data_IF_561906012456
#
_entry.id   IF_561906012456
#
_cell.length_a   1.000
_cell.length_b   1.000
_cell.length_c   1.000
_cell.angle_alpha   90.00
_cell.angle_beta   90.00
_cell.angle_gamma   90.00
#
_symmetry.space_group_name_H-M   'P 1'
#
loop_
_entity.id
_entity.type
_entity.pdbx_description
1 polymer ?
#
# COMPACT_ATOMS: atom_id res chain seq x y z
N UNK A 1 -4.75 -10.24 -7.46
CA UNK A 1 -5.65 -9.40 -7.88
C UNK A 1 -6.56 -8.71 -6.59
N UNK A 2 -7.21 -8.01 -6.33
CA UNK A 2 -7.56 -7.67 -5.01
C UNK A 2 -9.00 -7.57 -5.02
N UNK A 3 -9.74 -7.61 -6.28
CA UNK A 3 -11.05 -7.94 -6.52
C UNK A 3 -11.89 -6.89 -6.43
N UNK A 4 -11.06 -5.53 -6.22
CA UNK A 4 -11.71 -4.26 -6.22
C UNK A 4 -12.48 -3.73 -7.99
N UNK A 5 -13.38 -2.53 -7.64
CA UNK A 5 -13.54 -1.75 -8.60
C UNK A 5 -12.80 -0.61 -8.21
N UNK A 6 -12.15 0.17 -9.49
CA UNK A 6 -11.49 1.28 -9.51
C UNK A 6 -12.54 2.53 -9.63
N UNK A 7 -12.46 3.67 -9.23
CA UNK A 7 -13.22 4.82 -10.07
C UNK A 7 -12.16 4.73 -10.71
N UNK A 8 -12.44 5.46 -12.25
CA UNK A 8 -11.51 5.56 -13.60
C UNK A 8 -11.22 7.04 -13.57
N UNK A 9 -11.94 7.80 -13.58
CA UNK A 9 -11.61 9.69 -13.37
C UNK A 9 -11.52 9.83 -12.20
N UNK A 10 -10.43 10.41 -11.78
CA UNK A 10 -10.51 11.07 -10.25
C UNK A 10 -10.87 11.96 -10.46
N UNK A 11 -11.31 12.65 -8.82
CA UNK A 11 -11.63 13.54 -8.58
C UNK A 11 -10.89 15.13 -9.37
N UNK A 12 -11.40 16.36 -9.55
CA UNK A 12 -11.25 17.08 -10.37
C UNK A 12 -10.18 18.41 -9.82
N UNK A 13 -10.50 17.85 -8.18
CA UNK A 13 -9.98 18.71 -7.35
C UNK A 13 -9.05 18.15 -6.22
N UNK A 14 -8.27 18.84 -5.25
CA UNK A 14 -7.46 18.29 -4.44
C UNK A 14 -8.25 18.30 -3.20
N UNK A 15 -8.42 17.52 -1.81
CA UNK A 15 -8.84 17.47 -0.80
C UNK A 15 -8.25 16.93 0.14
N UNK A 16 -8.75 17.94 1.45
CA UNK A 16 -7.88 17.60 2.97
C UNK A 16 -7.99 15.87 2.93
N UNK A 17 -8.28 15.71 4.41
CA UNK A 17 -8.67 14.23 4.38
C UNK A 17 -10.06 14.28 4.81
N UNK A 18 -10.54 15.23 5.59
CA UNK A 18 -11.84 15.29 6.29
C UNK A 18 -12.89 15.27 4.63
N UNK A 19 -12.50 16.37 3.96
CA UNK A 19 -13.50 16.93 2.69
C UNK A 19 -13.48 15.12 1.83
N UNK A 20 -12.07 14.51 1.92
CA UNK A 20 -12.18 13.27 1.07
C UNK A 20 -13.14 12.03 1.58
N UNK A 21 -12.99 12.12 2.94
CA UNK A 21 -14.20 11.28 3.15
C UNK A 21 -15.48 11.52 3.15
N UNK A 22 -15.75 12.81 3.40
CA UNK A 22 -17.23 13.19 2.77
C UNK A 22 -17.75 12.93 1.31
N UNK A 23 -16.73 13.72 0.39
CA UNK A 23 -16.25 13.45 -0.62
C UNK A 23 -17.52 11.51 -1.45
N UNK A 24 -16.11 10.94 -0.75
CA UNK A 24 -16.60 8.92 -1.01
C UNK A 24 -18.11 8.88 -0.64
N UNK A 25 -18.56 9.45 0.54
CA UNK A 25 -19.63 9.07 1.23
C UNK A 25 -20.84 9.49 0.43
N UNK A 26 -21.08 10.77 -0.34
CA UNK A 26 -21.80 10.90 -1.42
C UNK A 26 -21.73 10.76 -2.86
N UNK A 27 -20.53 9.89 -3.11
CA UNK A 27 -20.32 9.44 -4.56
C UNK A 27 -20.99 8.30 -5.17
N UNK A 28 -21.69 8.52 -6.00
CA UNK A 28 -22.60 7.24 -7.00
C UNK A 28 -21.90 7.54 -8.51
N UNK A 29 -21.79 6.33 -8.79
CA UNK A 29 -21.18 6.38 -10.22
C UNK A 29 -22.00 4.74 -10.76
N UNK A 30 -22.66 4.98 -11.66
CA UNK A 30 -23.73 4.14 -12.31
C UNK A 30 -24.92 3.56 -11.12
N UNK A 31 -24.62 2.68 -11.07
CA UNK A 31 -25.39 1.42 -9.97
C UNK A 31 -24.91 1.44 -8.68
N UNK A 32 -23.36 1.98 -8.48
CA UNK A 32 -22.49 1.59 -7.62
C UNK A 32 -22.76 2.24 -6.33
N UNK A 33 -22.63 2.23 -5.06
CA UNK A 33 -22.85 3.22 -4.05
C UNK A 33 -21.77 2.36 -3.10
N UNK A 34 -21.37 3.39 -1.89
CA UNK A 34 -20.09 2.43 -0.96
C UNK A 34 -19.12 2.70 -1.64
N UNK A 35 -19.00 3.82 -2.04
CA UNK A 35 -17.53 3.98 -2.37
C UNK A 35 -16.51 4.37 -0.85
N UNK A 36 -15.42 3.98 -0.80
CA UNK A 36 -14.82 4.30 -0.06
C UNK A 36 -12.82 4.96 -0.18
N UNK A 37 -12.33 5.40 0.91
CA UNK A 37 -10.75 5.65 0.16
C UNK A 37 -10.10 4.09 0.50
N UNK A 38 -9.63 3.81 -0.25
CA UNK A 38 -8.74 2.49 0.05
C UNK A 38 -7.53 2.48 0.98
N UNK A 39 -7.20 1.53 1.03
CA UNK A 39 -6.51 0.69 1.99
C UNK A 39 -4.60 1.04 1.34
N UNK A 40 -3.60 1.49 2.06
CA UNK A 40 -2.17 1.58 1.20
C UNK A 40 -2.06 0.43 0.44
N UNK A 41 -2.34 -0.34 0.76
CA UNK A 41 -1.49 -1.69 0.05
C UNK A 41 -2.70 -2.09 -1.27
N UNK A 42 -3.63 -1.27 -0.70
CA UNK A 42 -4.80 -1.82 -2.31
C UNK A 42 -4.45 -0.28 -2.99
N UNK A 43 -4.02 0.46 -3.10
CA UNK A 43 -3.15 1.66 -3.71
C UNK A 43 -1.86 1.31 -4.56
N UNK A 44 -1.12 0.59 -3.52
CA UNK A 44 0.21 0.09 -4.23
C UNK A 44 0.07 -1.34 -4.81
N UNK A 45 -1.24 -1.86 -4.78
CA UNK A 45 -1.74 -3.23 -5.59
C UNK A 45 -1.60 -2.82 -7.43
N UNK A 46 -1.78 -1.14 -7.18
CA UNK A 46 -2.56 -0.71 -8.54
C UNK A 46 -0.68 -0.10 -9.36
N UNK A 47 0.07 0.23 -8.47
CA UNK A 47 1.38 0.85 -9.12
C UNK A 47 2.17 0.16 -9.70
N UNK A 48 2.71 0.21 -10.73
CA UNK A 48 3.19 -0.15 -11.92
C UNK A 48 4.98 0.58 -11.40
N UNK A 49 5.86 -0.64 -11.17
CA UNK A 49 7.12 -0.39 -10.54
C UNK A 49 7.75 -0.35 -11.87
N UNK A 50 7.48 -0.90 -13.00
CA UNK A 50 8.22 -0.60 -14.16
C UNK A 50 7.96 0.66 -15.09
N UNK A 51 6.67 1.67 -14.90
CA UNK A 51 6.52 2.58 -15.61
C UNK A 51 6.87 3.78 -14.67
N UNK A 52 7.06 4.61 -15.26
CA UNK A 52 7.38 6.42 -14.64
C UNK A 52 6.71 7.27 -15.03
N UNK A 53 6.36 7.83 -14.19
CA UNK A 53 5.04 9.35 -13.34
C UNK A 53 4.39 9.31 -14.98
N UNK A 54 2.80 8.58 -14.46
CA UNK A 54 2.51 7.91 -13.49
C UNK A 54 3.05 6.61 -13.29
N UNK A 55 3.79 5.89 -12.45
CA UNK A 55 3.60 4.79 -12.31
C UNK A 55 2.63 3.81 -12.37
N UNK A 56 1.55 3.79 -12.99
CA UNK A 56 0.47 3.30 -13.15
C UNK A 56 -0.24 2.89 -14.72
N UNK A 57 -0.29 1.71 -14.79
CA UNK A 57 -1.18 1.35 -16.41
C UNK A 57 -2.35 2.34 -16.20
N UNK A 58 -1.92 3.71 -17.00
CA UNK A 58 -2.72 5.07 -17.80
C UNK A 58 -3.70 4.09 -18.73
N UNK A 59 -3.77 3.07 -19.49
CA UNK A 59 -4.98 2.88 -20.36
C UNK A 59 -6.33 2.62 -19.26
N UNK A 60 -5.77 1.75 -18.40
CA UNK A 60 -6.60 1.48 -17.31
C UNK A 60 -7.24 2.83 -16.47
N UNK A 61 -6.09 3.61 -15.83
CA UNK A 61 -6.30 4.80 -14.93
C UNK A 61 -6.19 6.14 -15.82
N UNK A 62 -7.00 6.41 -17.07
CA UNK A 62 -6.05 7.67 -17.47
C UNK A 62 -6.70 9.00 -16.36
N UNK A 63 -5.43 9.76 -16.64
CA UNK A 63 -5.49 11.51 -16.54
C UNK A 63 -5.19 11.48 -14.91
N UNK A 64 -4.57 9.84 -14.33
CA UNK A 64 -3.23 9.87 -13.00
C UNK A 64 -2.48 10.62 -13.16
N UNK A 65 -2.38 12.01 -12.26
CA UNK A 65 -1.52 12.42 -12.06
C UNK A 65 -0.74 12.10 -10.85
N UNK A 66 0.59 12.24 -10.77
CA UNK A 66 1.82 11.78 -9.62
C UNK A 66 1.97 12.50 -8.63
N UNK A 67 1.42 13.59 -9.15
CA UNK A 67 1.59 14.55 -7.44
C UNK A 67 0.32 15.84 -7.46
N UNK A 68 0.06 16.29 -6.58
CA UNK A 68 0.06 15.41 -5.35
C UNK A 68 -0.26 13.69 -4.87
N UNK A 69 0.20 13.96 -3.87
CA UNK A 69 -0.03 11.93 -3.97
C UNK A 69 -1.69 11.82 -3.56
N UNK A 70 -2.05 10.36 -3.39
CA UNK A 70 -3.21 9.94 -3.08
C UNK A 70 -3.47 9.68 -2.16
N UNK A 71 -4.75 9.93 -1.11
CA UNK A 71 -5.17 9.78 0.19
C UNK A 71 -5.32 7.89 0.16
N UNK A 72 -4.97 7.57 1.65
CA UNK A 72 -5.47 6.08 1.81
C UNK A 72 -6.29 6.07 3.44
N UNK A 73 -6.96 5.21 3.54
CA UNK A 73 -8.42 4.99 4.27
C UNK A 73 -7.20 5.28 5.84
N UNK A 74 -5.46 4.82 5.62
CA UNK A 74 -5.03 4.79 6.82
C UNK A 74 -4.62 6.18 7.77
N UNK A 75 -4.75 6.10 8.79
CA UNK A 75 -4.42 7.38 9.62
C UNK A 75 -3.37 6.83 10.77
N UNK A 76 -2.07 7.07 11.47
CA UNK A 76 -1.98 6.70 12.43
C UNK A 76 -1.79 6.66 14.05
N UNK A 77 -3.23 7.30 14.29
CA UNK A 77 -3.53 7.55 15.51
C UNK A 77 -4.31 6.02 15.68
N UNK A 78 -4.47 5.48 17.07
CA UNK A 78 -5.24 4.62 18.12
C UNK A 78 -5.84 5.54 18.94
N UNK A 79 -6.21 6.88 18.31
CA UNK A 79 -6.49 7.94 19.58
C UNK A 79 -8.55 7.43 19.21
N UNK A 80 -9.26 7.72 19.89
CA UNK A 80 -10.70 7.94 19.91
C UNK A 80 -11.44 8.65 19.59
N UNK A 81 -10.48 9.69 19.48
CA UNK A 81 -10.90 10.82 18.56
C UNK A 81 -9.41 11.51 17.99
N UNK A 82 -9.17 11.77 16.58
CA UNK A 82 -8.12 11.97 15.96
C UNK A 82 -7.87 13.34 16.12
N UNK A 83 -6.77 13.79 16.87
CA UNK A 83 -6.28 15.09 16.80
C UNK A 83 -5.48 15.42 15.28
N UNK A 84 -6.11 16.54 14.23
CA UNK A 84 -5.34 16.81 13.27
C UNK A 84 -3.74 17.26 13.23
N UNK A 85 -3.73 17.40 14.44
CA UNK A 85 -2.05 18.11 14.65
C UNK A 85 -1.09 16.98 14.91
N UNK A 86 -2.18 15.64 15.35
CA UNK A 86 -0.81 14.51 15.40
C UNK A 86 -1.02 13.42 15.03
N UNK A 87 -2.04 13.59 14.03
CA UNK A 87 -2.37 12.33 12.81
C UNK A 87 -1.64 12.99 11.88
N UNK A 88 -1.59 11.91 11.67
CA UNK A 88 -0.44 11.38 10.13
C UNK A 88 -1.69 10.28 8.99
N UNK A 89 -2.14 10.88 7.95
CA UNK A 89 -2.30 9.81 7.08
C UNK A 89 -1.33 9.24 6.28
N UNK A 90 -1.70 8.03 5.68
CA UNK A 90 -0.63 7.53 4.65
C UNK A 90 -1.28 8.33 3.46
N UNK A 91 -0.23 8.51 2.40
CA UNK A 91 -0.85 8.52 0.98
C UNK A 91 0.47 8.11 0.23
N UNK A 92 -0.22 7.63 -1.10
CA UNK A 92 0.58 6.83 -2.13
C UNK A 92 0.74 8.00 -3.39
N UNK A 93 1.93 7.93 -3.68
CA UNK A 93 2.19 8.86 -4.77
C UNK A 93 2.13 8.10 -6.18
N UNK A 94 2.30 8.05 -7.46
CA UNK A 94 2.54 7.44 -8.74
C UNK A 94 3.72 8.59 -9.51
N UNK A 95 4.57 9.46 -9.03
CA UNK A 95 5.56 9.50 -9.44
C UNK A 95 6.75 8.40 -9.38
N UNK A 96 6.78 7.94 -8.29
CA UNK A 96 7.66 6.49 -7.49
C UNK A 96 7.18 5.57 -7.05
N UNK A 97 5.70 5.68 -7.07
CA UNK A 97 5.20 4.59 -5.97
C UNK A 97 5.30 4.29 -4.61
N UNK A 98 5.62 5.55 -4.11
CA UNK A 98 5.99 5.81 -2.66
C UNK A 98 5.22 5.99 -1.95
N UNK A 99 5.21 5.99 -0.53
CA UNK A 99 4.30 5.66 0.47
C UNK A 99 4.74 6.71 1.44
N UNK A 100 3.76 7.87 1.84
CA UNK A 100 4.83 8.40 3.17
C UNK A 100 3.56 8.71 3.93
N UNK A 101 3.88 9.44 5.42
CA UNK A 101 3.05 10.38 6.03
C UNK A 101 3.07 11.83 5.83
N UNK A 102 1.34 12.02 5.85
CA UNK A 102 1.37 13.50 5.53
C UNK A 102 0.34 14.03 6.83
N UNK A 103 0.33 15.07 7.09
CA UNK A 103 -0.45 16.19 7.59
C UNK A 103 -2.35 16.13 7.32
N UNK A 104 -3.43 15.48 7.85
CA UNK A 104 -5.00 15.72 7.43
C UNK A 104 -4.99 16.66 6.82
N UNK A 105 -4.58 17.93 6.83
CA UNK A 105 -4.74 19.12 6.74
C UNK A 105 -4.27 19.42 5.13
N UNK A 106 -3.31 18.70 4.79
CA UNK A 106 -2.49 19.02 3.66
C UNK A 106 -3.39 18.72 2.52
N UNK A 107 -4.28 19.26 1.20
CA UNK A 107 -4.63 18.66 0.15
C UNK A 107 -4.37 17.78 -1.24
N UNK A 108 -4.78 16.83 -1.10
CA UNK A 108 -4.03 15.44 -1.63
C UNK A 108 -4.86 14.97 -2.73
N UNK A 109 -4.81 14.52 -3.45
CA UNK A 109 -6.04 13.78 -4.91
C UNK A 109 -6.16 12.53 -4.16
N UNK A 110 -7.75 12.21 -4.26
CA UNK A 110 -8.34 10.93 -4.13
C UNK A 110 -8.90 10.02 -4.99
N UNK A 111 -8.47 9.22 -4.71
CA UNK A 111 -9.53 7.62 -5.88
C UNK A 111 -9.94 6.84 -5.04
N UNK A 112 -11.64 6.66 -5.45
CA UNK A 112 -11.87 5.66 -4.70
C UNK A 112 -12.09 4.04 -4.58
N UNK A 113 -12.11 3.40 -4.02
CA UNK A 113 -12.67 2.11 -4.54
C UNK A 113 -14.14 1.60 -3.69
N UNK A 114 -14.52 0.54 -4.94
CA UNK A 114 -15.25 -0.29 -4.03
C UNK A 114 -15.28 -1.88 -3.74
N UNK A 115 -16.05 -2.10 -3.21
CA UNK A 115 -15.71 -3.85 -3.02
C UNK A 115 -15.22 -4.12 -1.51
N UNK A 116 -15.67 -5.53 -0.61
CA UNK A 116 -15.08 -5.73 0.73
C UNK A 116 -13.37 -5.17 0.33
N UNK A 117 -12.48 -4.99 1.10
CA UNK A 117 -11.58 -5.00 1.67
C UNK A 117 -10.64 -6.03 1.51
N UNK A 118 -9.90 -6.57 0.48
CA UNK A 118 -9.74 -8.22 0.21
C UNK A 118 -8.27 -8.31 1.22
N UNK A 119 -7.99 -7.26 1.70
CA UNK A 119 -6.18 -7.23 2.45
C UNK A 119 -6.68 -7.69 4.03
N UNK A 120 -7.22 -8.63 4.02
CA UNK A 120 -6.48 -9.25 5.50
C UNK A 120 -4.73 -9.15 5.28
N UNK A 121 -4.23 -8.11 6.24
CA UNK A 121 -3.36 -8.00 6.12
C UNK A 121 -2.14 -9.45 6.38
N UNK A 122 -0.68 -9.90 6.23
CA UNK A 122 -0.05 -10.68 6.06
C UNK A 122 -0.92 -11.56 7.56
N UNK A 123 -0.64 -13.27 7.24
CA UNK A 123 -1.29 -13.97 8.30
C UNK A 123 -0.09 -14.78 8.55
N UNK A 124 1.20 -14.27 9.01
CA UNK A 124 2.42 -15.09 9.95
C UNK A 124 2.46 -15.96 11.21
N UNK A 125 2.64 -16.84 10.37
CA UNK A 125 3.32 -18.12 11.15
C UNK A 125 4.59 -18.29 11.60
N UNK A 126 5.09 -17.76 12.97
CA UNK A 126 6.76 -18.37 13.34
C UNK A 126 6.86 -20.01 12.94
N UNK A 127 8.02 -20.31 12.16
CA UNK A 127 8.52 -22.12 12.02
C UNK A 127 8.71 -22.48 12.81
N UNK A 128 9.26 -21.50 14.14
CA UNK A 128 10.92 -21.78 15.24
C UNK A 128 12.21 -22.45 14.89
N UNK A 129 12.19 -21.62 13.51
CA UNK A 129 13.49 -22.67 12.78
C UNK A 129 14.35 -21.47 11.51
N UNK A 130 14.03 -19.92 12.12
CA UNK A 130 14.47 -18.37 11.88
C UNK A 130 13.55 -18.20 10.69
N UNK A 131 12.56 -18.80 10.40
CA UNK A 131 11.54 -18.45 9.09
C UNK A 131 9.99 -18.24 9.47
N UNK A 132 9.31 -18.00 9.02
CA UNK A 132 7.97 -16.94 9.28
C UNK A 132 7.51 -17.52 7.87
N UNK A 133 6.33 -18.26 7.78
CA UNK A 133 4.87 -18.55 6.74
C UNK A 133 4.08 -17.90 7.00
N UNK A 134 3.69 -16.80 5.44
CA UNK A 134 2.93 -16.23 5.23
C UNK A 134 1.92 -16.89 4.57
N UNK A 135 0.22 -16.96 5.38
CA UNK A 135 -0.70 -18.07 4.89
C UNK A 135 -1.28 -17.88 3.83
N UNK A 136 -1.30 -15.56 3.67
CA UNK A 136 -2.24 -15.12 2.60
C UNK A 136 -1.52 -15.52 1.56
N UNK A 137 0.09 -15.51 1.18
CA UNK A 137 0.58 -15.00 -0.29
C UNK A 137 1.42 -16.32 -0.41
N UNK A 138 1.44 -17.63 0.94
CA UNK A 138 2.33 -18.80 0.65
C UNK A 138 3.72 -18.73 0.58
N UNK A 139 4.13 -17.51 0.89
CA UNK A 139 5.33 -17.14 0.79
C UNK A 139 5.97 -17.55 2.20
N UNK A 140 7.41 -17.32 2.53
CA UNK A 140 8.18 -17.88 3.63
C UNK A 140 9.33 -16.98 3.67
N UNK A 141 9.42 -16.37 4.54
CA UNK A 141 10.08 -14.85 4.71
C UNK A 141 11.28 -15.11 5.68
N UNK A 142 12.43 -14.86 5.78
CA UNK A 142 13.06 -14.74 6.86
C UNK A 142 12.61 -13.93 8.02
N UNK A 143 13.06 -14.66 9.44
CA UNK A 143 12.54 -14.11 10.64
C UNK A 143 13.30 -12.73 11.37
N UNK A 144 14.71 -13.13 10.91
CA UNK A 144 15.51 -12.19 11.59
C UNK A 144 15.78 -11.14 10.50
N UNK A 145 16.91 -10.00 10.67
CA UNK A 145 17.39 -9.12 9.34
C UNK A 145 18.55 -9.45 9.95
N UNK A 146 19.77 -8.54 8.42
CA UNK A 146 21.22 -8.65 8.64
C UNK A 146 21.42 -7.32 9.16
N UNK A 147 22.73 -6.85 8.97
CA UNK A 147 23.18 -5.46 8.46
C UNK A 147 22.78 -4.87 7.43
N UNK A 148 22.86 -3.61 6.70
CA UNK A 148 22.89 -2.91 5.81
C UNK A 148 23.75 -3.47 4.70
N UNK A 149 23.13 -3.56 3.61
CA UNK A 149 24.16 -3.92 2.60
C UNK A 149 23.73 -2.94 0.89
N UNK A 150 24.77 -3.54 0.25
CA UNK A 150 24.20 -2.19 -1.03
C UNK A 150 23.41 -3.27 -1.21
N UNK A 151 22.89 -3.01 -3.09
CA UNK A 151 21.70 -3.51 -3.79
C UNK A 151 22.29 -5.40 -4.28
N UNK A 152 23.92 -5.21 -4.39
CA UNK A 152 24.28 -6.23 -5.17
C UNK A 152 24.63 -7.32 -4.01
N UNK A 153 24.87 -6.89 -3.00
CA UNK A 153 25.63 -7.70 -1.83
C UNK A 153 24.33 -8.40 -1.20
N UNK A 154 23.00 -7.69 -1.35
CA UNK A 154 21.71 -7.88 -0.92
C UNK A 154 21.38 -8.91 -1.45
N UNK A 155 21.73 -9.08 -3.37
CA UNK A 155 21.40 -10.31 -3.80
C UNK A 155 21.92 -11.64 -3.62
N UNK A 156 23.43 -11.66 -3.68
CA UNK A 156 24.49 -12.18 -3.09
C UNK A 156 23.70 -12.98 -1.79
N UNK A 157 23.60 -12.36 -0.77
CA UNK A 157 23.42 -12.74 0.49
C UNK A 157 21.42 -13.56 0.38
N UNK A 158 20.65 -12.96 -0.15
CA UNK A 158 19.67 -13.88 -0.33
C UNK A 158 19.91 -15.26 -1.38
N UNK A 159 20.50 -15.27 -2.20
CA UNK A 159 20.98 -16.25 -3.32
C UNK A 159 21.92 -17.50 -2.34
N UNK A 160 22.48 -17.13 -1.68
CA UNK A 160 23.76 -17.93 -0.58
C UNK A 160 23.03 -18.19 0.61
N UNK A 161 21.93 -17.56 0.77
CA UNK A 161 21.24 -18.09 2.27
C UNK A 161 20.87 -19.71 2.32
N UNK A 162 21.48 -20.31 3.42
CA UNK A 162 20.70 -21.61 4.20
C UNK A 162 20.06 -21.54 5.13
N UNK A 163 18.33 -21.15 5.70
CA UNK A 163 18.21 -20.94 6.63
C UNK A 163 17.09 -21.85 6.36
N UNK A 164 16.26 -22.25 7.93
CA UNK A 164 14.99 -23.21 7.87
C UNK A 164 15.54 -24.45 6.96
N UNK A 165 16.26 -24.81 6.93
CA UNK A 165 16.21 -25.99 5.71
C UNK A 165 16.02 -25.57 4.19
N UNK A 166 16.07 -24.66 3.83
CA UNK A 166 16.08 -23.92 2.43
C UNK A 166 17.40 -23.43 2.18
N UNK A 167 17.30 -23.64 0.79
CA UNK A 167 18.52 -23.01 -0.06
C UNK A 167 17.86 -22.06 -1.20
N UNK A 168 16.69 -21.96 -1.67
CA UNK A 168 16.21 -21.12 -2.50
C UNK A 168 15.93 -19.88 -2.28
N UNK A 169 16.29 -19.49 -1.51
CA UNK A 169 16.40 -17.94 -1.05
C UNK A 169 16.43 -16.71 -1.73
N UNK A 170 15.57 -15.77 -1.94
CA UNK A 170 15.27 -14.75 -3.19
C UNK A 170 15.30 -13.40 -2.64
N UNK A 171 16.08 -12.13 -3.05
CA UNK A 171 15.58 -11.08 -3.00
C UNK A 171 14.07 -11.06 -3.37
N UNK A 172 13.02 -10.20 -2.17
CA UNK A 172 12.25 -9.96 -2.56
C UNK A 172 11.45 -8.85 -3.24
N UNK A 173 10.69 -9.15 -4.33
CA UNK A 173 10.57 -7.52 -4.99
C UNK A 173 9.24 -7.01 -4.11
N UNK A 174 9.38 -5.47 -4.62
CA UNK A 174 8.69 -4.31 -3.74
C UNK A 174 7.13 -4.96 -3.72
N UNK A 175 6.39 -5.30 -4.27
CA UNK A 175 5.03 -5.32 -3.77
C UNK A 175 5.02 -6.59 -2.78
N UNK A 176 6.19 -7.98 -2.96
CA UNK A 176 5.98 -9.19 -2.13
C UNK A 176 6.05 -8.19 -0.50
N UNK A 177 7.53 -7.41 -0.44
CA UNK A 177 7.61 -6.60 0.77
C UNK A 177 6.78 -5.57 1.45
N UNK A 178 5.65 -5.26 1.11
CA UNK A 178 4.65 -4.46 1.05
C UNK A 178 3.45 -4.96 1.52
N UNK A 179 3.28 -6.43 1.12
CA UNK A 179 2.59 -7.21 1.51
C UNK A 179 2.51 -7.68 2.61
N UNK A 180 3.27 -7.64 3.42
CA UNK A 180 4.14 -8.05 4.68
C UNK A 180 4.10 -7.16 5.81
N UNK A 181 4.18 -5.89 5.36
CA UNK A 181 3.88 -4.45 6.35
C UNK A 181 2.58 -4.27 6.83
N UNK A 182 2.53 -3.98 7.77
CA UNK A 182 1.76 -3.65 9.04
C UNK A 182 1.75 -2.46 9.21
N UNK A 183 0.14 -1.28 8.81
CA UNK A 183 0.23 -0.51 8.76
C UNK A 183 -0.75 0.73 9.66
N UNK A 184 -0.80 -0.54 10.93
CA UNK A 184 -2.18 -0.26 11.76
C UNK A 184 -1.25 -0.19 12.75
N UNK A 185 -0.60 -0.44 13.31
CA UNK A 185 0.31 -0.08 14.37
C UNK A 185 1.72 0.81 14.11
N UNK A 186 1.37 2.10 14.59
CA UNK A 186 2.32 3.64 14.63
C UNK A 186 3.81 2.74 14.93
#
# INVERSE_FOLDING_TARGET
MTGLIWQREIAPFTLNWENAWRYYWELTIGDLDQWRLPEPNEVISIVDFNERAPAINVNAFPGTNSIPPYWTSQFSSNFMVPDPSLTQVLAVDFQTGGMFRYSPTASMRVRCAHGRSASRGAVLRSEGNGTVYDMATGLTWQQGHQASRDWSEAIEYCETLTLGGKDTWRLPNPKELISVADYRDP
#
